data_IF_865726600884
#
_entry.id   IF_865726600884
#
_cell.length_a   1.000
_cell.length_b   1.000
_cell.length_c   1.000
_cell.angle_alpha   90.00
_cell.angle_beta   90.00
_cell.angle_gamma   90.00
#
_symmetry.space_group_name_H-M   'P 1'
#
loop_
_entity.id
_entity.type
_entity.pdbx_description
1 polymer ?
#
# COMPACT_ATOMS: atom_id res chain seq x y z
N UNK A 1 68.35 -13.13 -18.86
CA UNK A 1 67.96 -11.91 -18.89
C UNK A 1 66.40 -11.81 -18.66
N UNK A 2 65.91 -12.34 -19.03
CA UNK A 2 64.39 -12.37 -19.07
C UNK A 2 63.87 -12.48 -17.62
N UNK A 3 64.35 -13.67 -16.61
CA UNK A 3 63.61 -13.93 -15.67
C UNK A 3 63.80 -12.03 -14.60
N UNK A 4 64.74 -11.67 -14.40
CA UNK A 4 65.13 -10.57 -13.99
C UNK A 4 64.02 -9.33 -14.61
N UNK A 5 63.87 -9.24 -15.69
CA UNK A 5 62.78 -8.54 -16.24
C UNK A 5 61.52 -8.96 -15.46
N UNK A 6 60.89 -10.09 -15.34
CA UNK A 6 59.52 -10.30 -14.95
C UNK A 6 59.80 -10.05 -13.16
N UNK A 7 60.97 -10.35 -13.02
CA UNK A 7 60.99 -9.93 -11.23
C UNK A 7 61.12 -8.30 -11.16
N UNK A 8 61.55 -7.31 -11.48
CA UNK A 8 60.96 -5.74 -11.88
C UNK A 8 59.71 -5.76 -12.26
N UNK A 9 58.84 -6.45 -12.33
CA UNK A 9 57.40 -6.16 -12.91
C UNK A 9 56.49 -6.83 -11.93
N UNK A 10 57.28 -7.05 -11.59
CA UNK A 10 56.44 -7.96 -10.12
C UNK A 10 56.35 -7.04 -8.98
N UNK A 11 57.57 -5.86 -8.84
CA UNK A 11 57.98 -5.52 -7.70
C UNK A 11 56.82 -3.90 -8.13
N UNK A 12 56.85 -3.44 -9.65
CA UNK A 12 56.35 -2.61 -9.68
C UNK A 12 54.72 -2.74 -9.69
N UNK A 13 54.37 -3.67 -9.87
CA UNK A 13 52.80 -4.12 -9.68
C UNK A 13 52.77 -3.60 -7.73
N UNK A 14 53.27 -4.55 -7.31
CA UNK A 14 53.42 -4.31 -5.65
C UNK A 14 53.22 -3.07 -5.18
N UNK A 15 54.41 -2.05 -5.63
CA UNK A 15 54.99 -0.56 -5.25
C UNK A 15 53.74 -0.09 -5.56
N UNK A 16 52.74 -0.14 -6.58
CA UNK A 16 51.79 0.76 -7.13
C UNK A 16 50.62 0.20 -6.34
N UNK A 17 50.50 -1.28 -6.17
CA UNK A 17 49.01 -1.12 -5.69
C UNK A 17 49.35 -0.77 -4.06
N UNK A 18 50.96 -1.04 -3.40
CA UNK A 18 50.46 -0.29 -1.86
C UNK A 18 50.70 1.20 -1.86
N UNK A 19 50.92 1.94 -2.72
CA UNK A 19 50.77 3.20 -3.39
C UNK A 19 49.25 4.05 -3.02
N UNK A 20 48.42 2.80 -4.16
CA UNK A 20 46.97 2.99 -4.37
C UNK A 20 46.30 2.83 -2.78
N UNK A 21 46.64 1.84 -1.86
CA UNK A 21 45.76 1.72 -0.82
C UNK A 21 46.61 2.64 0.34
N UNK A 22 47.69 3.55 0.54
CA UNK A 22 48.01 4.36 1.02
C UNK A 22 47.79 6.21 0.64
N UNK A 23 47.77 6.09 -0.46
CA UNK A 23 46.98 7.06 -1.02
C UNK A 23 45.36 7.29 -1.41
N UNK A 24 44.77 6.10 -1.13
CA UNK A 24 43.14 6.16 -1.55
C UNK A 24 42.68 5.82 -0.83
N UNK A 25 42.71 6.68 0.71
CA UNK A 25 41.99 6.60 1.69
C UNK A 25 40.59 7.65 1.23
N UNK A 26 40.11 7.25 0.30
CA UNK A 26 38.46 8.07 0.56
C UNK A 26 37.35 7.56 1.35
N UNK A 27 37.68 7.44 2.58
CA UNK A 27 36.68 7.24 3.33
C UNK A 27 36.26 8.79 3.32
N UNK A 28 34.60 8.91 2.87
CA UNK A 28 34.64 10.08 3.99
C UNK A 28 34.15 10.26 4.65
N UNK A 29 34.91 11.36 6.16
CA UNK A 29 34.49 11.34 7.57
C UNK A 29 32.94 11.21 7.92
N UNK A 30 32.54 10.05 8.55
CA UNK A 30 31.60 10.17 9.22
C UNK A 30 31.06 10.87 9.84
N UNK A 31 31.75 11.84 9.99
CA UNK A 31 31.36 13.53 10.90
C UNK A 31 30.67 14.05 9.79
N UNK A 32 31.17 13.88 8.59
CA UNK A 32 30.98 14.55 7.53
C UNK A 32 29.29 14.42 7.34
N UNK A 33 29.06 12.92 7.09
CA UNK A 33 27.51 12.24 6.84
C UNK A 33 26.57 12.95 8.29
N UNK A 34 27.01 12.48 9.18
CA UNK A 34 26.22 12.60 10.32
C UNK A 34 25.78 14.61 10.36
N UNK A 35 26.44 15.24 10.13
CA UNK A 35 26.38 16.77 9.82
C UNK A 35 25.50 17.28 8.75
N UNK A 36 25.50 16.49 7.88
CA UNK A 36 24.85 16.60 6.79
C UNK A 36 24.22 16.16 6.65
N UNK A 37 23.35 14.80 7.22
CA UNK A 37 22.11 14.29 7.46
C UNK A 37 21.31 14.64 8.51
N UNK A 38 21.49 15.98 9.85
CA UNK A 38 21.18 16.39 10.58
C UNK A 38 20.91 17.61 9.96
N UNK A 39 21.74 18.48 9.19
CA UNK A 39 21.20 19.41 8.68
C UNK A 39 20.03 19.68 7.76
N UNK A 40 20.12 18.18 7.05
CA UNK A 40 18.58 17.92 6.37
C UNK A 40 17.77 17.81 6.56
N UNK A 41 17.61 16.79 7.75
CA UNK A 41 16.73 16.49 8.49
C UNK A 41 16.13 17.49 9.28
N UNK A 42 16.86 18.65 10.17
CA UNK A 42 16.04 19.67 10.79
C UNK A 42 15.75 20.48 9.47
N UNK A 43 16.36 21.09 8.53
CA UNK A 43 15.70 21.61 7.39
C UNK A 43 14.15 21.44 7.00
N UNK A 44 14.12 20.01 6.64
CA UNK A 44 13.37 19.49 6.44
C UNK A 44 11.95 19.54 7.56
N UNK A 45 11.89 19.11 8.55
CA UNK A 45 11.31 18.94 9.71
C UNK A 45 11.11 20.70 9.88
N UNK A 46 11.79 21.44 9.74
CA UNK A 46 11.31 22.99 9.75
C UNK A 46 10.26 23.44 8.77
N UNK A 47 10.65 23.25 7.20
CA UNK A 47 9.57 23.08 6.17
C UNK A 47 8.72 22.75 6.46
N UNK A 48 8.30 21.42 7.13
CA UNK A 48 6.70 21.13 7.07
C UNK A 48 6.39 21.37 8.82
N UNK A 49 7.07 21.93 9.56
CA UNK A 49 6.38 22.95 10.36
C UNK A 49 5.55 24.00 9.92
N UNK A 50 6.82 24.46 9.51
CA UNK A 50 6.42 26.02 8.63
C UNK A 50 5.23 25.75 7.57
N UNK A 51 4.70 24.69 6.96
CA UNK A 51 3.71 24.41 6.29
C UNK A 51 2.48 24.49 6.88
N UNK A 52 2.78 23.46 8.13
CA UNK A 52 1.39 23.52 8.87
C UNK A 52 1.11 24.70 9.67
N UNK A 53 1.89 25.21 9.64
CA UNK A 53 1.48 26.65 10.54
C UNK A 53 0.94 27.24 9.25
N UNK A 54 1.15 27.50 8.42
CA UNK A 54 0.30 28.36 7.26
C UNK A 54 -0.73 27.56 6.92
N UNK A 55 -1.17 26.17 7.08
CA UNK A 55 -2.17 25.55 7.03
C UNK A 55 -3.44 25.94 8.31
N UNK A 56 -2.95 25.85 9.36
CA UNK A 56 -3.43 26.42 10.96
C UNK A 56 -4.21 27.88 10.52
N UNK A 57 -3.07 29.25 10.05
CA UNK A 57 -3.66 29.95 9.49
C UNK A 57 -5.27 30.00 8.70
N UNK A 58 -4.64 29.14 7.45
CA UNK A 58 -5.55 28.61 6.54
C UNK A 58 -6.87 28.15 7.14
N UNK A 59 -7.90 28.80 7.75
CA UNK A 59 -8.77 28.23 8.47
C UNK A 59 -9.67 27.21 7.39
N UNK A 60 -9.69 25.54 7.95
CA UNK A 60 -9.70 24.86 6.81
C UNK A 60 -11.79 24.66 6.72
N UNK A 61 -12.01 25.68 5.64
CA UNK A 61 -13.62 25.60 5.14
C UNK A 61 -14.21 24.47 4.55
N UNK A 62 -14.39 23.99 5.69
CA UNK A 62 -15.46 22.44 3.95
C UNK A 62 -16.14 23.25 3.88
N UNK A 63 -16.35 22.99 2.21
CA UNK A 63 -17.67 23.90 1.50
C UNK A 63 -18.83 22.86 1.91
N UNK A 64 -19.92 23.89 1.92
CA UNK A 64 -21.49 23.91 2.53
C UNK A 64 -21.76 22.65 1.73
N UNK A 65 -21.59 22.93 0.34
CA UNK A 65 -22.32 21.83 -0.60
C UNK A 65 -21.73 20.26 -0.74
N UNK A 66 -20.13 20.09 0.31
CA UNK A 66 -19.58 18.70 0.46
C UNK A 66 -20.19 18.42 1.49
N UNK A 67 -20.58 19.05 2.86
CA UNK A 67 -21.07 18.70 4.04
C UNK A 67 -22.67 18.21 3.98
N UNK A 68 -23.08 19.19 3.13
CA UNK A 68 -24.96 18.63 2.72
C UNK A 68 -24.77 17.13 1.81
N UNK A 69 -24.02 16.77 0.99
CA UNK A 69 -23.79 15.54 0.58
C UNK A 69 -23.63 14.23 1.70
N UNK A 70 -22.12 14.81 2.53
CA UNK A 70 -21.98 13.62 4.16
C UNK A 70 -23.36 13.41 5.02
N UNK A 71 -24.13 14.26 4.74
CA UNK A 71 -25.55 14.55 5.54
C UNK A 71 -25.42 15.61 6.86
N UNK A 72 -24.52 16.27 7.30
CA UNK A 72 -24.02 17.95 7.64
C UNK A 72 -25.08 18.51 7.45
N UNK A 73 -26.54 18.28 7.21
CA UNK A 73 -27.62 19.27 7.19
C UNK A 73 -28.32 19.46 8.41
N UNK A 74 -28.98 20.73 8.65
CA UNK A 74 -29.68 21.38 10.30
C UNK A 74 -30.53 20.36 10.61
N UNK A 75 -31.41 19.40 9.58
CA UNK A 75 -31.97 18.44 10.34
C UNK A 75 -31.87 17.18 9.45
N UNK A 76 -30.72 16.60 10.31
CA UNK A 76 -30.24 15.24 9.53
C UNK A 76 -30.77 14.57 9.85
N UNK A 77 -31.19 13.17 8.91
CA UNK A 77 -31.79 12.01 9.09
C UNK A 77 -31.17 11.26 10.08
N UNK A 78 -31.32 11.13 11.31
CA UNK A 78 -31.00 10.61 12.44
C UNK A 78 -31.69 9.23 13.03
N UNK A 79 -30.84 8.13 13.15
CA UNK A 79 -31.23 6.75 13.84
C UNK A 79 -31.33 7.00 14.81
N UNK A 80 -33.18 6.62 15.45
CA UNK A 80 -33.74 5.20 15.25
C UNK A 80 -34.77 6.02 14.23
N UNK A 81 -35.38 7.65 14.36
CA UNK A 81 -36.04 8.14 13.99
C UNK A 81 -36.37 8.40 12.88
N UNK A 82 -35.47 8.11 11.88
CA UNK A 82 -35.88 8.20 10.46
C UNK A 82 -34.78 7.41 9.70
N UNK A 83 -35.57 5.76 9.57
CA UNK A 83 -34.63 4.81 8.70
C UNK A 83 -35.49 4.54 7.53
N UNK A 84 -34.27 4.72 6.43
CA UNK A 84 -34.92 4.49 5.04
C UNK A 84 -35.37 3.45 4.93
N UNK A 85 -36.49 3.11 4.24
CA UNK A 85 -37.51 2.33 4.40
C UNK A 85 -37.45 1.57 2.72
N UNK A 86 -37.22 2.84 2.29
CA UNK A 86 -37.09 2.42 0.57
C UNK A 86 -35.80 1.24 0.19
N UNK A 87 -34.80 0.55 0.68
CA UNK A 87 -33.77 0.03 0.33
C UNK A 87 -34.33 -0.98 -0.24
N UNK A 88 -33.54 -1.62 -1.87
CA UNK A 88 -33.61 -2.62 -2.36
C UNK A 88 -32.66 -3.61 -1.58
N UNK A 89 -32.87 -4.80 -1.62
CA UNK A 89 -32.42 -6.03 -0.46
C UNK A 89 -30.53 -5.56 -1.31
N UNK A 90 -29.84 -4.96 -0.24
CA UNK A 90 -28.19 -4.90 -0.37
C UNK A 90 -27.80 -6.11 -1.38
N UNK A 91 -26.98 -5.92 -2.31
CA UNK A 91 -26.30 -7.10 -3.05
C UNK A 91 -24.35 -6.85 -1.88
N UNK A 92 -24.83 -7.88 -2.02
CA UNK A 92 -22.65 -7.79 -1.54
C UNK A 92 -21.70 -8.17 -2.59
N UNK A 93 -20.82 -7.27 -2.82
CA UNK A 93 -20.04 -7.72 -3.80
C UNK A 93 -18.15 -8.21 -3.28
N UNK A 94 -18.09 -9.13 -3.72
CA UNK A 94 -16.73 -9.38 -3.37
C UNK A 94 -16.53 -9.96 -4.60
N UNK A 95 -14.70 -10.88 -4.82
CA UNK A 95 -13.93 -10.98 -5.98
C UNK A 95 -13.27 -12.40 -5.08
N UNK A 96 -12.99 -13.43 -5.93
CA UNK A 96 -11.93 -14.63 -5.43
C UNK A 96 -10.43 -15.19 -6.56
N UNK A 97 -9.75 -15.11 -6.29
CA UNK A 97 -8.51 -15.29 -6.35
C UNK A 97 -7.97 -16.62 -6.17
N UNK A 98 -7.46 -17.19 -7.52
CA UNK A 98 -6.76 -18.65 -7.08
C UNK A 98 -5.99 -18.90 -5.91
N UNK A 99 -6.39 -19.95 -5.34
CA UNK A 99 -5.47 -20.04 -3.94
C UNK A 99 -6.01 -19.49 -2.72
N UNK A 100 -7.92 -18.70 -2.63
CA UNK A 100 -8.74 -18.34 -1.78
C UNK A 100 -10.00 -19.36 -1.31
N UNK A 101 -9.75 -20.15 -2.02
CA UNK A 101 -10.94 -21.06 -2.28
C UNK A 101 -11.53 -21.32 -1.38
N UNK A 102 -10.89 -21.77 -0.31
CA UNK A 102 -11.71 -22.04 1.38
C UNK A 102 -12.00 -20.87 1.74
N UNK A 103 -11.91 -19.62 1.58
CA UNK A 103 -12.27 -18.30 2.08
C UNK A 103 -13.38 -17.71 1.14
N UNK A 104 -13.63 -18.32 -0.06
CA UNK A 104 -14.43 -18.12 -0.83
C UNK A 104 -15.97 -18.61 -0.45
N UNK A 105 -15.67 -20.13 -0.28
CA UNK A 105 -16.74 -20.90 0.20
C UNK A 105 -17.12 -20.86 1.91
N UNK A 106 -16.27 -20.39 2.37
CA UNK A 106 -16.57 -19.77 3.54
C UNK A 106 -17.37 -18.33 3.85
N UNK A 107 -17.10 -17.51 3.17
CA UNK A 107 -17.78 -16.21 2.88
C UNK A 107 -19.25 -16.58 2.45
N UNK A 108 -19.10 -17.58 1.27
CA UNK A 108 -20.65 -17.75 0.64
C UNK A 108 -21.46 -18.87 1.78
N UNK A 109 -21.20 -19.77 2.66
CA UNK A 109 -21.90 -20.06 3.30
C UNK A 109 -22.59 -19.34 4.43
N UNK A 110 -21.63 -18.29 5.08
CA UNK A 110 -21.92 -17.23 5.96
C UNK A 110 -22.98 -16.21 5.35
N UNK A 111 -23.01 -15.88 4.41
CA UNK A 111 -23.99 -15.17 3.93
C UNK A 111 -25.31 -15.77 3.33
N UNK A 112 -24.79 -17.04 2.97
CA UNK A 112 -26.18 -18.43 3.15
C UNK A 112 -27.09 -18.16 4.32
N UNK A 113 -26.27 -18.48 5.14
CA UNK A 113 -27.01 -18.76 6.93
C UNK A 113 -27.23 -17.12 7.69
N UNK A 114 -26.41 -16.16 7.63
CA UNK A 114 -26.46 -14.90 8.51
C UNK A 114 -27.64 -14.01 7.51
N UNK A 115 -27.64 -14.03 5.95
CA UNK A 115 -28.56 -12.89 4.95
C UNK A 115 -28.64 -13.77 3.93
N UNK A 116 -29.94 -14.81 4.19
CA UNK A 116 -30.43 -15.72 2.94
C UNK A 116 -30.90 -14.81 1.77
N UNK A 117 -31.73 -13.62 2.62
CA UNK A 117 -32.51 -12.87 1.16
C UNK A 117 -31.35 -12.04 0.62
N UNK A 118 -30.37 -12.00 0.82
CA UNK A 118 -29.21 -11.26 -0.03
C UNK A 118 -28.62 -11.88 -1.08
N UNK A 119 -28.22 -11.04 -2.32
CA UNK A 119 -27.53 -11.84 -3.19
C UNK A 119 -26.05 -11.84 -3.42
N UNK A 120 -25.16 -12.53 -3.26
CA UNK A 120 -23.62 -12.36 -3.69
C UNK A 120 -23.08 -12.32 -4.94
N UNK A 121 -22.51 -11.32 -5.70
CA UNK A 121 -21.94 -11.15 -6.48
C UNK A 121 -20.31 -11.47 -6.67
N UNK A 122 -19.80 -13.08 -6.90
CA UNK A 122 -18.52 -12.51 -6.81
C UNK A 122 -17.41 -12.96 -8.13
N UNK A 123 -16.90 -11.88 -7.84
CA UNK A 123 -15.94 -11.78 -9.21
C UNK A 123 -14.73 -13.03 -9.15
N UNK A 124 -14.75 -13.64 -10.91
CA UNK A 124 -14.01 -14.54 -10.89
C UNK A 124 -12.43 -14.01 -11.18
N UNK A 125 -11.44 -13.97 -10.46
CA UNK A 125 -10.20 -13.73 -11.02
C UNK A 125 -8.88 -14.35 -10.88
N UNK A 126 -9.61 -15.61 -11.83
CA UNK A 126 -8.81 -16.28 -12.04
C UNK A 126 -8.80 -18.02 -11.55
N UNK A 127 -9.70 -18.28 -11.06
CA UNK A 127 -10.83 -19.59 -10.62
C UNK A 127 -10.59 -20.58 -11.37
N UNK A 128 -10.60 -21.85 -11.21
CA UNK A 128 -10.03 -23.36 -11.92
C UNK A 128 -11.87 -23.93 -12.16
N UNK A 129 -11.78 -24.50 -13.10
CA UNK A 129 -13.17 -24.70 -13.48
C UNK A 129 -13.82 -25.70 -12.05
N UNK A 130 -13.20 -26.73 -11.65
CA UNK A 130 -13.05 -27.06 -10.18
C UNK A 130 -13.73 -26.48 -9.13
N UNK A 131 -12.92 -25.55 -8.61
CA UNK A 131 -13.12 -24.51 -7.91
C UNK A 131 -13.96 -23.43 -8.12
N UNK A 132 -14.89 -23.18 -9.73
CA UNK A 132 -16.20 -22.60 -9.73
C UNK A 132 -17.14 -23.01 -9.47
N UNK A 133 -17.00 -24.93 -9.56
CA UNK A 133 -18.16 -25.64 -9.60
C UNK A 133 -18.25 -25.65 -7.90
N UNK A 134 -17.32 -25.86 -7.08
CA UNK A 134 -17.00 -26.05 -5.63
C UNK A 134 -17.64 -24.92 -5.01
N UNK A 135 -17.43 -23.72 -5.49
CA UNK A 135 -18.09 -22.61 -4.98
C UNK A 135 -19.65 -22.14 -5.06
N UNK A 136 -19.92 -22.42 -6.77
CA UNK A 136 -21.46 -22.84 -7.15
C UNK A 136 -22.35 -23.48 -6.43
N UNK A 137 -22.09 -24.28 -6.02
CA UNK A 137 -22.86 -25.58 -5.11
C UNK A 137 -23.51 -25.35 -4.08
N UNK A 138 -22.21 -24.12 -3.19
CA UNK A 138 -22.77 -23.50 -1.74
C UNK A 138 -23.99 -22.81 -1.52
N UNK A 139 -24.70 -21.99 -2.72
CA UNK A 139 -25.19 -21.02 -2.58
C UNK A 139 -25.60 -20.44 -4.04
N UNK A 140 -26.71 -19.82 -3.81
CA UNK A 140 -27.51 -18.96 -5.36
C UNK A 140 -26.50 -17.71 -5.70
N UNK A 141 -25.23 -18.48 -5.79
CA UNK A 141 -24.05 -17.71 -6.46
C UNK A 141 -24.48 -17.08 -7.95
N UNK A 142 -24.68 -15.55 -8.07
CA UNK A 142 -24.62 -15.17 -9.28
C UNK A 142 -22.88 -14.89 -9.49
N UNK A 143 -22.83 -15.90 -10.35
CA UNK A 143 -21.08 -16.10 -11.13
C UNK A 143 -20.97 -14.85 -12.30
N UNK A 144 -20.20 -14.18 -11.79
CA UNK A 144 -20.21 -13.21 -12.95
C UNK A 144 -18.55 -13.40 -13.79
N UNK A 145 -18.52 -13.72 -15.01
CA UNK A 145 -17.11 -13.92 -15.61
C UNK A 145 -16.84 -12.50 -16.52
N UNK A 146 -15.71 -12.29 -16.22
CA UNK A 146 -14.55 -11.37 -16.85
C UNK A 146 -13.78 -12.11 -18.19
#
# INVERSE_FOLDING_TARGET
MRTKSYLLGFICIVATTLLIIIFGDQRPDIQSIVTETHKQLKNNIQTFKENLKVAEEKKLTADDKYLNFLGFVPNPRLYPLSVWTNTTLPVIVSYLCDGDIDQGIGLTRNIGHFLPNHTLLLYNLGLRRYDLQMVSMNFNVALKLI
#
